data_IF_460342180683
#
_entry.id   IF_460342180683
#
_cell.length_a   1.000
_cell.length_b   1.000
_cell.length_c   1.000
_cell.angle_alpha   90.00
_cell.angle_beta   90.00
_cell.angle_gamma   90.00
#
_symmetry.space_group_name_H-M   'P 1'
#
loop_
_entity.id
_entity.type
_entity.pdbx_description
1 polymer ?
#
# COMPACT_ATOMS: atom_id res chain seq x y z
N UNK A 1 -3.97 -56.32 -31.36
CA UNK A 1 -4.75 -54.60 -31.04
C UNK A 1 -4.53 -53.90 -29.36
N UNK A 2 -4.65 -54.49 -28.31
CA UNK A 2 -5.01 -53.72 -27.46
C UNK A 2 -3.86 -53.00 -27.00
N UNK A 3 -2.46 -53.39 -27.05
CA UNK A 3 -1.23 -52.63 -26.92
C UNK A 3 -1.60 -51.18 -27.47
N UNK A 4 -1.63 -51.03 -28.53
CA UNK A 4 -1.70 -49.91 -29.30
C UNK A 4 -2.74 -48.65 -29.05
N UNK A 5 -3.85 -49.39 -28.60
CA UNK A 5 -4.92 -48.65 -28.04
C UNK A 5 -4.24 -48.00 -26.57
N UNK A 6 -3.33 -48.76 -25.76
CA UNK A 6 -2.97 -48.44 -24.67
C UNK A 6 -2.21 -47.46 -24.83
N UNK A 7 -0.92 -47.25 -25.60
CA UNK A 7 -0.35 -46.19 -26.24
C UNK A 7 -1.07 -45.29 -26.23
N UNK A 8 -2.30 -45.23 -26.97
CA UNK A 8 -2.51 -43.94 -27.61
C UNK A 8 -3.29 -43.20 -26.99
N UNK A 9 -3.93 -43.88 -25.66
CA UNK A 9 -4.96 -43.52 -24.19
C UNK A 9 -3.65 -43.25 -24.05
N UNK A 10 -2.24 -43.78 -23.41
CA UNK A 10 -1.42 -42.90 -22.39
C UNK A 10 -0.54 -41.44 -23.01
N UNK A 11 -0.72 -41.34 -24.13
CA UNK A 11 -0.62 -40.25 -24.82
C UNK A 11 -1.91 -39.11 -25.35
N UNK A 12 -2.79 -39.52 -25.24
CA UNK A 12 -3.76 -38.43 -25.52
C UNK A 12 -3.83 -38.33 -23.98
N UNK A 13 -4.12 -38.73 -22.57
CA UNK A 13 -3.89 -38.43 -21.57
C UNK A 13 -2.34 -37.02 -21.38
N UNK A 14 -1.49 -37.81 -21.52
CA UNK A 14 -0.55 -36.66 -21.87
C UNK A 14 -0.45 -35.42 -21.84
N UNK A 15 -0.99 -35.15 -23.54
CA UNK A 15 -1.84 -34.30 -23.84
C UNK A 15 -2.42 -33.31 -23.14
N UNK A 16 -3.34 -34.08 -22.81
CA UNK A 16 -4.84 -33.35 -22.22
C UNK A 16 -3.95 -32.99 -20.78
N UNK A 17 -3.51 -33.72 -19.95
CA UNK A 17 -2.43 -32.78 -18.92
C UNK A 17 -1.54 -31.55 -19.49
N UNK A 18 -1.00 -31.87 -20.03
CA UNK A 18 -0.16 -30.67 -21.04
C UNK A 18 -1.10 -29.13 -21.36
N UNK A 19 -2.10 -29.88 -21.64
CA UNK A 19 -3.02 -28.44 -22.48
C UNK A 19 -4.02 -28.06 -21.10
N UNK A 20 -4.18 -28.73 -20.56
CA UNK A 20 -4.80 -28.35 -18.90
C UNK A 20 -3.87 -27.19 -18.45
N UNK A 21 -2.56 -27.89 -18.12
CA UNK A 21 -1.45 -26.85 -17.41
C UNK A 21 -1.36 -26.05 -18.22
N UNK A 22 -1.33 -25.81 -19.49
CA UNK A 22 -1.14 -24.30 -20.14
C UNK A 22 -2.59 -23.42 -20.13
N UNK A 23 -3.68 -23.63 -20.09
CA UNK A 23 -4.67 -23.30 -20.11
C UNK A 23 -4.76 -22.40 -18.91
N UNK A 24 -4.36 -23.68 -17.45
CA UNK A 24 -4.71 -22.78 -15.97
C UNK A 24 -3.25 -22.19 -15.60
N UNK A 25 -1.92 -21.98 -16.64
CA UNK A 25 -0.98 -21.02 -15.99
C UNK A 25 -1.06 -19.49 -15.80
N UNK A 26 -2.46 -19.11 -16.20
CA UNK A 26 -2.89 -17.55 -15.56
C UNK A 26 -2.95 -18.04 -14.30
N UNK A 27 -3.74 -18.70 -13.67
CA UNK A 27 -4.20 -18.82 -12.81
C UNK A 27 -3.68 -19.25 -12.05
N UNK A 28 -2.83 -20.27 -11.69
CA UNK A 28 -1.94 -20.76 -10.76
C UNK A 28 -0.89 -19.56 -10.32
N UNK A 29 -0.62 -18.39 -11.28
CA UNK A 29 0.05 -17.50 -11.03
C UNK A 29 -0.44 -16.86 -9.76
N UNK A 30 -1.93 -16.64 -9.78
CA UNK A 30 -3.00 -16.23 -8.70
C UNK A 30 -3.09 -16.68 -7.59
N UNK A 31 -3.46 -18.15 -7.48
CA UNK A 31 -3.25 -18.90 -6.83
C UNK A 31 -1.90 -19.17 -5.76
N UNK A 32 -0.93 -19.09 -6.63
CA UNK A 32 0.25 -19.25 -5.51
C UNK A 32 0.77 -17.59 -5.51
N UNK A 33 0.62 -16.78 -6.11
CA UNK A 33 0.91 -15.28 -5.64
C UNK A 33 0.41 -14.22 -4.34
N UNK A 34 -0.68 -15.14 -4.15
CA UNK A 34 -1.65 -15.03 -2.89
C UNK A 34 -0.69 -15.15 -1.30
N UNK A 35 0.40 -15.99 -1.15
CA UNK A 35 1.48 -15.55 -0.14
C UNK A 35 2.17 -14.34 -0.33
N UNK A 36 1.84 -13.18 0.08
CA UNK A 36 2.11 -12.28 0.32
C UNK A 36 2.18 -12.72 1.39
N UNK A 37 2.86 -12.28 2.52
CA UNK A 37 3.00 -12.05 4.12
C UNK A 37 2.46 -10.35 3.71
N UNK A 38 0.70 -10.30 4.53
CA UNK A 38 -0.06 -9.93 4.47
C UNK A 38 0.08 -9.12 6.02
N UNK A 39 1.24 -8.84 6.32
CA UNK A 39 1.44 -8.16 7.46
C UNK A 39 1.79 -6.71 7.74
N UNK A 40 1.97 -5.69 8.63
CA UNK A 40 2.35 -4.20 8.02
C UNK A 40 3.66 -4.42 7.68
N UNK A 41 4.11 -3.49 7.18
CA UNK A 41 5.25 -3.26 6.66
C UNK A 41 6.13 -2.32 7.82
N UNK A 42 7.02 -2.94 8.44
CA UNK A 42 7.75 -2.15 9.74
C UNK A 42 9.09 -1.93 8.77
N UNK A 43 9.99 -2.59 8.29
CA UNK A 43 11.53 -2.66 7.41
C UNK A 43 11.02 -3.22 6.34
N UNK A 44 11.42 -2.84 5.16
CA UNK A 44 12.42 -3.18 3.98
C UNK A 44 14.09 -3.68 4.06
N UNK A 45 14.65 -4.96 3.62
CA UNK A 45 15.87 -5.32 3.25
C UNK A 45 15.96 -4.13 1.93
N UNK A 46 17.36 -3.78 2.21
CA UNK A 46 17.98 -2.79 1.22
C UNK A 46 19.64 -3.34 1.10
N UNK A 47 20.54 -3.70 0.29
CA UNK A 47 21.61 -3.85 0.39
C UNK A 47 22.81 -2.25 0.81
N UNK A 48 21.78 -1.38 1.13
CA UNK A 48 22.40 0.05 1.20
C UNK A 48 22.28 0.45 2.71
N UNK A 49 22.49 1.31 2.95
CA UNK A 49 22.34 1.51 4.58
C UNK A 49 21.51 2.80 4.46
N UNK A 50 20.04 2.83 4.13
CA UNK A 50 19.33 3.80 3.77
C UNK A 50 18.22 3.74 5.46
N UNK A 51 17.86 4.73 5.16
CA UNK A 51 16.51 4.78 5.81
C UNK A 51 15.09 5.65 4.99
N UNK A 52 14.11 5.61 6.05
CA UNK A 52 12.79 6.32 5.21
C UNK A 52 12.11 7.13 6.42
N UNK A 53 11.83 8.45 6.15
CA UNK A 53 11.18 9.12 7.18
C UNK A 53 9.53 9.19 6.78
N UNK A 54 9.04 9.24 7.84
CA UNK A 54 7.57 9.41 7.71
C UNK A 54 7.43 10.28 9.05
N UNK A 55 5.93 10.52 8.79
CA UNK A 55 5.51 11.99 9.67
C UNK A 55 4.14 11.64 9.98
N UNK A 56 3.37 11.86 11.18
CA UNK A 56 1.92 11.70 11.57
C UNK A 56 1.59 13.10 11.15
N UNK A 57 0.20 13.24 10.79
CA UNK A 57 -0.22 14.57 10.84
C UNK A 57 -1.33 14.52 11.65
N UNK A 58 -1.96 14.87 12.91
CA UNK A 58 -2.72 14.87 13.56
C UNK A 58 -3.36 16.52 14.01
N UNK A 59 -3.94 15.92 15.17
CA UNK A 59 -4.98 17.31 16.04
C UNK A 59 -3.58 18.26 16.95
N UNK A 60 -2.73 17.22 17.24
CA UNK A 60 -1.36 17.44 18.02
C UNK A 60 -0.34 18.19 17.69
N UNK A 61 -0.70 18.54 16.23
CA UNK A 61 0.53 19.15 15.40
C UNK A 61 0.51 20.71 16.15
N UNK A 62 2.12 21.21 16.18
CA UNK A 62 2.10 22.35 16.53
C UNK A 62 3.03 23.46 15.86
N UNK A 63 2.38 23.54 14.87
CA UNK A 63 2.99 24.81 13.63
C UNK A 63 4.15 24.36 13.58
N UNK A 64 4.92 23.15 13.06
CA UNK A 64 6.15 22.73 12.97
C UNK A 64 6.59 22.41 11.41
N UNK A 65 5.38 22.20 10.59
CA UNK A 65 5.23 21.99 9.27
C UNK A 65 6.41 22.08 8.76
N UNK A 66 6.69 23.85 8.52
CA UNK A 66 7.42 24.42 7.80
C UNK A 66 8.42 24.49 7.94
N UNK A 67 9.08 23.96 9.61
CA UNK A 67 10.60 24.32 9.55
C UNK A 67 10.73 22.85 9.44
N UNK A 68 10.21 21.69 9.60
CA UNK A 68 10.19 20.06 9.17
C UNK A 68 10.84 20.56 7.40
N UNK A 69 9.85 20.94 6.46
CA UNK A 69 9.56 21.44 5.16
C UNK A 69 11.27 21.95 4.71
N UNK A 70 11.48 23.17 5.51
CA UNK A 70 12.86 23.67 4.93
C UNK A 70 14.14 22.72 5.86
N UNK A 71 14.12 22.01 6.65
CA UNK A 71 15.33 21.12 6.66
C UNK A 71 15.19 19.98 6.14
N UNK A 72 14.17 19.63 5.24
CA UNK A 72 13.94 18.40 4.43
C UNK A 72 14.45 18.80 3.26
N UNK A 73 14.41 20.44 2.72
CA UNK A 73 14.53 20.84 1.89
C UNK A 73 16.16 20.75 1.76
N UNK A 74 16.72 21.41 2.37
CA UNK A 74 17.89 21.87 3.19
C UNK A 74 18.90 21.21 2.81
N UNK A 75 18.27 19.39 3.19
CA UNK A 75 19.11 18.36 3.01
C UNK A 75 18.78 17.33 1.77
N UNK A 76 17.82 18.01 0.79
CA UNK A 76 17.40 17.20 -0.15
C UNK A 76 16.63 16.38 -0.17
N UNK A 77 16.30 15.58 1.08
CA UNK A 77 15.76 14.56 1.38
C UNK A 77 13.87 14.33 1.17
N UNK A 78 13.74 13.12 0.49
CA UNK A 78 12.10 13.35 0.59
C UNK A 78 11.45 12.55 1.69
N UNK A 79 10.56 12.31 1.90
CA UNK A 79 9.79 11.69 3.01
C UNK A 79 8.33 11.60 2.83
N UNK A 80 7.65 10.43 3.42
CA UNK A 80 5.90 10.39 3.59
C UNK A 80 5.34 10.63 4.76
N UNK A 81 4.26 11.64 4.23
CA UNK A 81 3.51 12.06 5.49
C UNK A 81 1.98 11.71 5.48
N UNK A 82 1.87 10.96 6.53
CA UNK A 82 0.61 10.36 7.24
C UNK A 82 -0.36 11.08 7.58
N UNK A 83 -1.32 11.65 6.73
CA UNK A 83 -2.29 12.96 7.28
C UNK A 83 -3.61 12.66 7.52
N UNK A 84 -4.21 13.31 8.97
CA UNK A 84 -5.62 13.15 8.91
C UNK A 84 -6.64 13.60 8.09
N UNK A 85 -7.27 13.41 7.53
CA UNK A 85 -8.41 14.42 6.80
C UNK A 85 -9.04 14.97 7.50
N UNK A 86 -9.46 14.77 8.88
CA UNK A 86 -9.93 16.06 9.48
C UNK A 86 -9.42 17.12 9.96
N UNK A 87 -7.89 16.58 10.08
CA UNK A 87 -6.79 17.85 10.21
C UNK A 87 -7.00 18.77 9.02
N UNK A 88 -6.67 18.13 7.98
CA UNK A 88 -6.87 19.07 6.36
C UNK A 88 -7.97 19.72 6.39
N UNK A 89 -9.35 19.84 6.80
CA UNK A 89 -9.98 20.11 6.71
C UNK A 89 -10.93 21.10 7.86
N UNK A 90 -10.39 20.97 8.94
CA UNK A 90 -9.94 22.14 9.98
C UNK A 90 -9.63 23.61 9.89
N UNK A 91 -8.74 23.57 8.85
CA UNK A 91 -8.55 25.32 8.92
C UNK A 91 -7.79 24.95 7.03
N UNK A 92 -7.85 26.64 6.78
CA UNK A 92 -7.72 26.95 5.40
C UNK A 92 -6.02 26.61 5.43
N UNK A 93 -5.55 27.12 6.54
CA UNK A 93 -3.98 26.82 6.76
C UNK A 93 -3.49 25.73 6.73
N UNK A 94 -4.19 24.70 7.22
CA UNK A 94 -3.70 23.10 6.83
C UNK A 94 -3.74 22.73 5.71
N UNK A 95 -5.02 23.08 5.11
CA UNK A 95 -5.16 22.61 3.57
C UNK A 95 -3.68 23.35 2.66
N UNK A 96 -3.09 24.38 3.44
CA UNK A 96 -1.64 25.61 2.62
C UNK A 96 -0.58 24.35 3.20
N UNK A 97 -0.80 23.97 4.44
CA UNK A 97 0.50 22.78 4.42
C UNK A 97 0.52 21.61 3.60
N UNK A 98 -0.30 21.15 3.31
CA UNK A 98 -0.78 20.04 2.77
C UNK A 98 -0.07 20.42 1.03
N UNK A 99 -0.65 21.48 0.50
CA UNK A 99 -0.28 21.95 -0.98
C UNK A 99 1.28 21.87 -0.64
N UNK A 100 1.91 22.57 0.37
CA UNK A 100 3.43 22.93 0.13
C UNK A 100 4.09 21.57 0.63
N UNK A 101 3.43 20.74 1.23
CA UNK A 101 4.26 19.15 1.43
C UNK A 101 3.94 18.55 0.22
N UNK A 102 2.99 18.65 -0.57
CA UNK A 102 2.73 18.64 -2.41
C UNK A 102 4.04 18.82 -2.97
N UNK A 103 4.13 20.41 -2.74
CA UNK A 103 4.69 21.36 -4.12
C UNK A 103 6.33 20.60 -3.51
N UNK A 104 6.61 20.44 -2.32
CA UNK A 104 7.83 20.02 -1.78
C UNK A 104 8.51 18.17 -2.17
N UNK A 105 7.52 17.67 -3.08
CA UNK A 105 7.59 17.13 -3.48
C UNK A 105 7.79 15.46 -2.69
N UNK A 106 6.88 15.81 -1.56
CA UNK A 106 6.74 14.67 -0.52
C UNK A 106 5.78 13.83 -0.74
N UNK A 107 5.83 12.55 -0.18
CA UNK A 107 4.59 11.79 -0.62
C UNK A 107 3.48 11.82 0.79
N UNK A 108 2.01 11.41 -0.02
CA UNK A 108 1.19 11.87 1.36
C UNK A 108 0.37 10.56 1.30
N UNK A 109 0.47 10.10 2.85
CA UNK A 109 0.14 8.68 2.96
C UNK A 109 -1.79 8.86 3.54
N UNK A 110 -2.21 8.29 3.67
CA UNK A 110 -3.44 8.18 4.75
C UNK A 110 -3.29 7.59 6.18
N UNK A 111 -3.75 8.59 7.56
CA UNK A 111 -3.54 8.75 8.82
C UNK A 111 -5.20 8.64 9.19
N UNK A 112 -6.34 8.17 8.38
CA UNK A 112 -7.85 8.48 8.69
C UNK A 112 -8.70 9.25 8.87
N UNK A 113 -9.42 9.42 8.88
CA UNK A 113 -10.54 10.76 8.83
C UNK A 113 -10.42 11.45 10.19
N UNK A 114 -10.24 11.04 11.21
CA UNK A 114 -10.35 11.37 12.80
C UNK A 114 -9.43 10.82 14.05
N UNK A 115 -8.87 9.46 13.19
CA UNK A 115 -7.92 8.81 13.95
C UNK A 115 -8.59 8.23 15.66
N UNK A 116 -10.07 7.36 14.95
CA UNK A 116 -10.25 6.42 16.03
C UNK A 116 -9.00 5.25 16.34
N UNK A 117 -9.53 4.62 17.38
CA UNK A 117 -8.96 3.59 17.33
C UNK A 117 -9.37 2.25 16.83
N UNK A 118 -8.75 1.82 16.06
CA UNK A 118 -9.12 0.88 14.62
C UNK A 118 -10.14 -0.22 15.07
N UNK A 119 -9.13 -1.13 16.21
CA UNK A 119 -9.58 -2.32 17.35
C UNK A 119 -10.61 -1.88 17.90
N UNK A 120 -11.24 -0.96 17.90
CA UNK A 120 -12.53 -0.53 18.83
C UNK A 120 -13.72 -0.06 18.04
N UNK A 121 -13.56 -0.30 16.42
CA UNK A 121 -14.74 0.32 15.57
C UNK A 121 -15.29 -0.76 14.85
N UNK A 122 -16.47 -0.74 14.19
CA UNK A 122 -16.39 -2.22 12.82
C UNK A 122 -16.20 -1.34 11.72
N UNK A 123 -16.02 -2.81 10.88
CA UNK A 123 -15.49 -2.55 9.26
C UNK A 123 -15.95 -1.76 8.20
N UNK A 124 -17.12 -1.26 8.36
CA UNK A 124 -18.40 0.08 8.00
C UNK A 124 -17.55 1.49 8.32
N UNK A 125 -17.33 1.79 9.50
CA UNK A 125 -16.43 2.64 10.13
C UNK A 125 -15.28 2.63 9.73
N UNK A 126 -14.24 1.37 9.76
CA UNK A 126 -13.38 1.53 9.39
C UNK A 126 -12.96 2.03 7.87
N UNK A 127 -13.80 1.50 6.86
CA UNK A 127 -13.95 1.77 5.37
C UNK A 127 -14.45 3.47 5.21
N UNK A 128 -15.07 3.69 5.91
CA UNK A 128 -15.47 5.38 6.37
C UNK A 128 -14.42 6.18 6.45
N UNK A 129 -13.78 5.74 7.28
CA UNK A 129 -11.82 6.70 7.82
C UNK A 129 -11.16 6.87 6.73
N UNK A 130 -10.67 5.27 6.10
CA UNK A 130 -10.05 5.69 4.87
C UNK A 130 -10.16 6.27 3.26
N UNK A 131 -11.68 6.09 3.56
CA UNK A 131 -12.65 6.52 1.94
C UNK A 131 -12.43 7.97 2.29
N UNK A 132 -13.12 8.59 3.23
CA UNK A 132 -13.43 10.09 3.17
C UNK A 132 -11.87 10.93 3.44
N UNK A 133 -10.74 10.25 3.60
CA UNK A 133 -9.44 10.59 3.90
C UNK A 133 -8.88 11.09 2.75
N UNK A 134 -9.41 10.13 1.32
CA UNK A 134 -9.25 10.16 0.47
C UNK A 134 -9.67 11.23 -1.25
N UNK A 135 -10.64 11.79 -0.63
CA UNK A 135 -11.57 12.97 -0.89
C UNK A 135 -11.66 13.87 -0.78
#
# INVERSE_FOLDING_TARGET
MKRRYRVLISVSLLVITIVVSILFEGELKYVFSSTFNEGPIYRVNKDEKVISLSFDINWAEKDEIYNILEVLDKYNVKATFFIMGGWVNYSEENREKLIKIKEGGHEIGNHSYIHPMFTKIDENRMKEELEKQIK
#
